data_IF_924811817916
#
_entry.id   IF_924811817916
#
_cell.length_a   1.000
_cell.length_b   1.000
_cell.length_c   1.000
_cell.angle_alpha   90.00
_cell.angle_beta   90.00
_cell.angle_gamma   90.00
#
_symmetry.space_group_name_H-M   'P 1'
#
loop_
_entity.id
_entity.type
_entity.pdbx_description
1 polymer ?
#
# COMPACT_ATOMS: atom_id res chain seq x y z
N UNK A 1 -76.49 -41.60 -5.94
CA UNK A 1 -75.48 -42.56 -6.55
C UNK A 1 -74.47 -41.36 -6.78
N UNK A 2 -73.28 -41.86 -5.83
CA UNK A 2 -72.14 -40.90 -5.36
C UNK A 2 -71.97 -40.66 -4.27
N UNK A 3 -70.88 -41.87 -3.43
CA UNK A 3 -70.91 -42.23 -2.46
C UNK A 3 -69.69 -41.50 -1.16
N UNK A 4 -69.52 -41.60 -0.05
CA UNK A 4 -68.69 -40.72 0.89
C UNK A 4 -67.69 -41.10 1.37
N UNK A 5 -67.00 -40.47 1.88
CA UNK A 5 -66.33 -40.27 3.65
C UNK A 5 -65.49 -41.76 4.05
N UNK A 6 -63.87 -41.12 4.47
CA UNK A 6 -63.82 -40.87 5.63
C UNK A 6 -62.07 -41.21 5.65
N UNK A 7 -61.47 -39.88 6.10
CA UNK A 7 -60.90 -39.76 7.35
C UNK A 7 -59.61 -40.70 7.94
N UNK A 8 -58.49 -40.14 8.31
CA UNK A 8 -58.43 -39.76 9.60
C UNK A 8 -56.82 -39.05 9.86
N UNK A 9 -56.96 -38.16 10.92
CA UNK A 9 -55.76 -37.08 11.46
C UNK A 9 -54.63 -37.43 12.20
N UNK A 10 -53.45 -37.10 12.41
CA UNK A 10 -52.83 -36.37 13.44
C UNK A 10 -52.28 -35.25 13.69
N UNK A 11 -52.32 -34.98 15.25
CA UNK A 11 -52.09 -33.85 15.64
C UNK A 11 -51.24 -34.05 17.27
N UNK A 12 -49.97 -33.69 16.88
CA UNK A 12 -49.95 -32.89 18.00
C UNK A 12 -48.39 -33.97 19.48
N UNK A 13 -47.56 -32.88 20.35
CA UNK A 13 -47.23 -32.57 20.92
C UNK A 13 -45.79 -32.62 21.32
N UNK A 14 -45.51 -31.75 22.22
CA UNK A 14 -44.22 -30.51 22.66
C UNK A 14 -43.49 -31.42 23.63
N UNK A 15 -42.06 -31.22 23.23
CA UNK A 15 -41.16 -30.70 24.67
C UNK A 15 -39.92 -30.37 23.43
N UNK A 16 -38.81 -29.43 24.10
CA UNK A 16 -38.15 -28.49 25.16
C UNK A 16 -36.84 -28.81 25.14
N UNK A 17 -35.90 -28.13 24.70
CA UNK A 17 -34.41 -28.14 25.38
C UNK A 17 -33.38 -27.52 24.66
N UNK A 18 -32.80 -26.67 25.49
CA UNK A 18 -31.76 -25.24 25.01
C UNK A 18 -30.21 -25.93 25.07
N UNK A 19 -29.83 -25.19 24.26
CA UNK A 19 -28.78 -24.61 24.39
C UNK A 19 -27.60 -24.77 23.22
N UNK A 20 -26.41 -23.93 23.14
CA UNK A 20 -24.99 -24.04 22.10
C UNK A 20 -24.76 -24.22 21.01
N UNK A 21 -25.23 -22.87 20.19
CA UNK A 21 -24.57 -22.42 19.03
C UNK A 21 -22.93 -22.26 19.24
N UNK A 22 -21.76 -22.91 19.20
CA UNK A 22 -20.59 -22.95 18.75
C UNK A 22 -20.59 -22.62 17.76
N UNK A 23 -19.66 -20.93 17.48
CA UNK A 23 -19.79 -20.82 16.17
C UNK A 23 -18.14 -21.67 15.96
N UNK A 24 -18.04 -21.94 15.14
CA UNK A 24 -16.41 -22.56 14.35
C UNK A 24 -16.55 -21.93 12.70
N UNK A 25 -15.92 -21.10 12.80
CA UNK A 25 -15.07 -20.74 11.69
C UNK A 25 -14.41 -21.97 10.79
N UNK A 26 -14.43 -22.41 9.88
CA UNK A 26 -13.82 -23.29 9.11
C UNK A 26 -13.24 -22.17 8.18
N UNK A 27 -11.69 -22.35 8.42
CA UNK A 27 -10.75 -21.92 7.28
C UNK A 27 -10.78 -23.47 5.66
N UNK A 28 -11.62 -22.79 4.81
CA UNK A 28 -11.38 -23.60 3.88
C UNK A 28 -10.21 -23.73 3.36
N UNK A 29 -9.00 -24.77 3.39
CA UNK A 29 -7.88 -25.53 2.52
C UNK A 29 -8.72 -25.86 1.60
N UNK A 30 -8.16 -25.49 0.04
CA UNK A 30 -8.24 -26.32 -0.90
C UNK A 30 -7.34 -27.35 -1.34
N UNK A 31 -8.22 -28.58 -1.45
CA UNK A 31 -7.94 -29.43 -1.52
C UNK A 31 -8.13 -30.06 -3.59
N UNK A 32 -6.79 -29.89 -3.93
CA UNK A 32 -6.65 -30.03 -5.61
C UNK A 32 -5.90 -31.95 -5.64
N UNK A 33 -7.26 -32.76 -5.90
CA UNK A 33 -6.89 -34.02 -5.75
C UNK A 33 -5.92 -34.19 -7.36
N UNK A 34 -4.74 -35.05 -6.86
CA UNK A 34 -4.07 -35.62 -7.94
C UNK A 34 -3.01 -36.58 -7.39
N UNK A 35 -2.73 -37.57 -7.14
CA UNK A 35 -2.07 -38.09 -6.04
C UNK A 35 -0.39 -37.96 -5.89
N UNK A 36 0.16 -37.24 -5.71
CA UNK A 36 1.23 -36.98 -4.81
C UNK A 36 1.23 -36.50 -3.07
N UNK A 37 2.02 -36.87 -2.45
CA UNK A 37 2.46 -36.68 -0.80
C UNK A 37 1.23 -35.23 -0.57
N UNK A 38 0.75 -35.99 1.09
CA UNK A 38 0.06 -34.85 1.42
C UNK A 38 0.82 -34.00 2.19
N UNK A 39 1.19 -32.73 1.65
CA UNK A 39 2.68 -32.01 2.10
C UNK A 39 0.92 -31.18 3.02
N UNK A 40 0.95 -31.38 3.80
CA UNK A 40 0.07 -30.48 5.05
C UNK A 40 0.52 -29.05 4.80
N UNK A 41 0.28 -28.00 4.63
CA UNK A 41 0.31 -26.80 4.36
C UNK A 41 0.13 -25.91 5.59
N UNK A 42 0.65 -25.77 6.74
CA UNK A 42 0.71 -24.79 8.09
C UNK A 42 -0.59 -24.27 7.94
N UNK A 43 -1.37 -23.83 8.69
CA UNK A 43 -2.93 -23.44 9.07
C UNK A 43 -1.80 -21.76 8.79
N UNK A 44 -2.71 -20.72 8.78
CA UNK A 44 -2.23 -19.30 9.31
C UNK A 44 -1.41 -19.47 10.97
N UNK A 45 -2.44 -19.50 11.66
CA UNK A 45 -1.96 -19.75 13.02
C UNK A 45 -0.71 -20.06 13.52
N UNK A 46 -0.64 -21.50 12.88
CA UNK A 46 0.58 -22.67 12.77
C UNK A 46 1.64 -21.47 11.88
N UNK A 47 1.50 -21.21 11.06
CA UNK A 47 2.66 -20.33 10.73
C UNK A 47 2.97 -18.83 11.55
N UNK A 48 2.03 -18.45 11.84
CA UNK A 48 2.44 -17.28 12.86
C UNK A 48 2.76 -17.58 14.04
N UNK A 49 2.57 -18.28 14.86
CA UNK A 49 2.88 -18.92 16.22
C UNK A 49 4.53 -19.81 16.02
N UNK A 50 5.01 -20.42 14.85
CA UNK A 50 6.38 -20.51 14.35
C UNK A 50 7.38 -19.58 14.43
N UNK A 51 6.81 -18.24 14.30
CA UNK A 51 7.72 -17.15 14.03
C UNK A 51 7.29 -16.14 15.47
N UNK A 52 6.36 -16.59 16.59
CA UNK A 52 6.08 -15.99 18.04
C UNK A 52 5.01 -14.66 17.35
N UNK A 53 4.57 -14.58 16.15
CA UNK A 53 3.92 -13.76 16.06
C UNK A 53 2.31 -13.56 16.66
N UNK A 54 1.81 -12.42 17.18
CA UNK A 54 0.26 -12.51 17.56
C UNK A 54 -0.68 -13.08 16.89
N UNK A 55 -2.02 -13.68 17.11
CA UNK A 55 -3.26 -13.80 16.25
C UNK A 55 -3.00 -12.97 15.51
N UNK A 56 -3.79 -12.92 14.52
CA UNK A 56 -4.49 -11.89 13.72
C UNK A 56 -5.62 -11.40 14.16
N UNK A 57 -5.78 -9.54 14.48
CA UNK A 57 -6.97 -8.79 14.90
C UNK A 57 -8.02 -9.31 14.47
N UNK A 58 -9.53 -9.84 14.77
CA UNK A 58 -10.87 -9.95 14.61
C UNK A 58 -10.94 -8.29 13.52
N UNK A 59 -11.52 -8.44 12.07
CA UNK A 59 -12.00 -7.47 11.26
C UNK A 59 -12.81 -6.26 12.08
N UNK A 60 -13.48 -7.29 12.88
CA UNK A 60 -14.69 -6.35 13.46
C UNK A 60 -14.17 -5.76 14.95
N UNK A 61 -13.07 -5.93 15.21
CA UNK A 61 -12.81 -5.82 16.61
C UNK A 61 -12.54 -3.74 16.53
N UNK A 62 -13.13 -3.32 17.62
CA UNK A 62 -13.49 -1.92 18.00
C UNK A 62 -14.47 -1.66 17.25
N UNK A 63 -15.36 -2.23 16.42
CA UNK A 63 -16.70 -2.06 15.78
C UNK A 63 -17.87 -1.96 16.49
N UNK A 64 -18.96 -1.05 16.37
CA UNK A 64 -19.87 -1.38 16.88
C UNK A 64 -20.93 -2.20 15.84
N UNK A 65 -21.27 -3.13 17.19
CA UNK A 65 -21.88 -4.61 16.68
C UNK A 65 -23.30 -4.73 15.98
N UNK A 66 -23.81 -3.25 15.62
CA UNK A 66 -25.36 -3.35 15.71
C UNK A 66 -25.12 -3.59 13.87
N UNK A 67 -25.90 -3.86 13.20
CA UNK A 67 -25.87 -4.17 11.60
C UNK A 67 -25.52 -3.25 11.26
N UNK A 68 -25.11 -3.81 9.62
CA UNK A 68 -24.21 -2.37 8.69
C UNK A 68 -24.85 -1.37 8.84
N UNK A 69 -24.12 -0.62 8.85
CA UNK A 69 -25.30 0.96 8.43
C UNK A 69 -25.54 1.09 7.41
N UNK A 70 -24.44 0.58 6.21
CA UNK A 70 -25.02 0.89 4.86
C UNK A 70 -24.05 -0.51 4.30
N UNK A 71 -24.49 -1.00 2.74
CA UNK A 71 -24.31 -2.05 2.17
C UNK A 71 -23.71 -1.23 0.46
N UNK A 72 -22.62 -1.10 -0.05
CA UNK A 72 -22.08 -1.29 -1.29
C UNK A 72 -21.80 -2.26 -2.17
N UNK A 73 -22.84 -1.93 -2.85
CA UNK A 73 -22.96 -2.63 -4.13
C UNK A 73 -21.55 -2.36 -5.53
N UNK A 74 -20.86 -3.29 -6.13
CA UNK A 74 -19.66 -2.74 -7.35
C UNK A 74 -21.04 -2.06 -8.46
N UNK A 75 -20.56 -0.98 -8.73
CA UNK A 75 -21.03 0.26 -9.84
C UNK A 75 -21.10 -1.07 -11.03
N UNK A 76 -22.23 -0.43 -11.97
CA UNK A 76 -23.04 -0.99 -12.77
C UNK A 76 -21.98 0.09 -14.05
N UNK A 77 -21.61 -0.31 -15.19
CA UNK A 77 -21.46 0.14 -16.23
C UNK A 77 -22.33 0.79 -16.88
N UNK A 78 -22.45 2.09 -17.10
CA UNK A 78 -23.66 2.94 -17.62
C UNK A 78 -23.55 4.41 -16.97
N UNK A 79 -23.36 4.62 -15.71
CA UNK A 79 -23.24 6.13 -15.39
C UNK A 79 -21.50 6.37 -15.63
N UNK A 80 -21.31 6.92 -17.10
CA UNK A 80 -20.12 7.75 -16.92
C UNK A 80 -19.74 8.88 -16.19
N UNK A 81 -18.30 8.84 -15.49
CA UNK A 81 -17.70 9.81 -14.64
C UNK A 81 -17.42 10.69 -16.16
N UNK A 82 -17.74 12.25 -15.43
CA UNK A 82 -17.61 13.49 -16.15
C UNK A 82 -15.91 13.52 -16.86
N UNK A 83 -15.12 13.32 -15.89
CA UNK A 83 -12.99 13.12 -16.34
C UNK A 83 -12.47 11.89 -16.31
N UNK A 84 -11.79 11.34 -16.76
CA UNK A 84 -11.11 10.33 -16.87
C UNK A 84 -9.88 9.90 -16.41
N UNK A 85 -9.36 9.07 -15.54
CA UNK A 85 -7.95 8.56 -15.01
C UNK A 85 -7.29 9.14 -14.30
N UNK A 86 -6.15 8.54 -14.27
CA UNK A 86 -5.00 9.28 -13.33
C UNK A 86 -4.27 10.78 -14.22
N UNK A 87 -4.87 11.95 -13.95
CA UNK A 87 -4.06 13.09 -14.08
C UNK A 87 -3.26 14.28 -13.51
N UNK A 88 -2.69 14.92 -13.98
CA UNK A 88 -1.91 15.67 -12.92
C UNK A 88 -1.31 15.34 -11.86
N UNK A 89 -0.54 14.30 -11.78
CA UNK A 89 0.23 13.22 -11.29
C UNK A 89 1.90 14.45 -10.72
N UNK A 90 1.61 15.06 -9.30
CA UNK A 90 2.43 15.91 -8.27
C UNK A 90 3.25 15.19 -7.25
N UNK A 91 4.61 14.95 -7.22
CA UNK A 91 5.39 14.71 -6.04
C UNK A 91 5.18 16.17 -5.23
N UNK A 92 4.46 15.59 -3.93
CA UNK A 92 4.45 16.81 -2.85
C UNK A 92 5.32 16.60 -1.47
N UNK A 93 5.80 14.90 -1.65
CA UNK A 93 6.47 14.62 -0.74
C UNK A 93 6.88 13.32 -0.60
N UNK A 94 8.00 12.93 0.40
CA UNK A 94 8.22 11.63 1.24
C UNK A 94 8.91 11.55 2.51
N UNK A 95 9.22 10.31 2.97
CA UNK A 95 9.88 10.18 4.27
C UNK A 95 10.17 8.30 4.37
N UNK A 96 11.28 8.41 4.87
CA UNK A 96 11.62 7.07 5.10
C UNK A 96 11.00 6.46 7.01
N UNK A 97 11.14 5.30 7.58
CA UNK A 97 10.92 4.94 8.59
C UNK A 97 12.27 4.85 9.05
N UNK A 98 12.90 4.81 10.15
CA UNK A 98 13.87 4.18 10.77
C UNK A 98 13.97 3.15 11.50
N UNK A 99 15.02 2.34 11.85
CA UNK A 99 15.29 1.18 12.94
C UNK A 99 15.17 1.61 14.58
N UNK A 100 14.94 3.30 14.79
CA UNK A 100 14.57 3.90 15.80
C UNK A 100 13.77 3.22 17.08
N UNK A 101 13.91 3.21 18.19
CA UNK A 101 13.15 2.71 19.09
C UNK A 101 11.96 4.30 18.94
N UNK A 102 12.38 4.90 19.18
CA UNK A 102 11.75 6.43 19.10
C UNK A 102 10.93 6.14 17.32
N UNK A 103 9.52 6.40 17.29
CA UNK A 103 9.21 7.01 16.45
C UNK A 103 10.07 8.17 15.26
N UNK A 104 10.61 7.41 14.24
CA UNK A 104 11.44 8.32 13.84
C UNK A 104 11.72 8.60 12.04
N UNK A 105 11.10 9.28 11.43
CA UNK A 105 11.42 9.86 9.97
C UNK A 105 12.73 10.56 9.19
N UNK A 106 13.17 10.28 8.22
CA UNK A 106 13.74 10.84 7.60
C UNK A 106 13.07 11.45 6.03
N UNK A 107 13.19 13.00 6.04
CA UNK A 107 12.70 13.83 5.03
C UNK A 107 13.55 14.50 4.03
N UNK A 108 13.69 14.46 3.32
CA UNK A 108 12.51 13.53 2.05
C UNK A 108 12.74 12.16 2.49
N UNK A 109 14.17 11.38 2.95
CA UNK A 109 14.13 10.05 2.78
C UNK A 109 14.84 9.70 1.21
N UNK A 110 14.76 9.03 1.16
CA UNK A 110 15.15 8.07 -0.64
C UNK A 110 14.79 6.42 -0.74
N UNK A 111 14.13 6.59 -1.81
CA UNK A 111 14.34 4.96 -2.21
C UNK A 111 15.68 4.30 -2.36
N UNK A 112 15.58 2.83 -2.04
CA UNK A 112 16.84 2.22 -2.83
C UNK A 112 17.46 2.15 -3.68
N UNK A 113 18.34 2.54 -4.18
CA UNK A 113 19.04 2.92 -6.02
C UNK A 113 19.23 1.52 -6.76
N UNK A 114 18.28 1.47 -7.96
CA UNK A 114 18.43 0.07 -8.52
C UNK A 114 19.62 0.09 -9.05
N UNK A 115 20.26 -1.54 -8.78
CA UNK A 115 21.69 -2.22 -9.37
C UNK A 115 21.20 -2.73 -10.40
N UNK A 116 21.71 -2.76 -11.17
CA UNK A 116 22.09 -3.79 -12.83
C UNK A 116 22.53 -4.96 -12.49
N UNK A 117 22.08 -5.57 -11.94
CA UNK A 117 22.72 -7.05 -11.85
C UNK A 117 22.87 -7.70 -13.12
N UNK A 118 23.84 -8.66 -13.47
CA UNK A 118 23.68 -9.30 -14.38
C UNK A 118 23.05 -10.52 -14.08
N UNK A 119 22.51 -11.17 -14.77
CA UNK A 119 21.60 -12.73 -14.90
C UNK A 119 22.82 -14.05 -15.10
N UNK A 120 22.41 -15.05 -14.86
CA UNK A 120 21.69 -15.44 -13.53
C UNK A 120 22.52 -15.76 -12.18
N UNK A 121 21.54 -15.41 -11.51
CA UNK A 121 21.68 -15.51 -10.00
C UNK A 121 20.61 -16.38 -9.46
N UNK A 122 21.46 -16.96 -7.83
CA UNK A 122 20.30 -17.64 -7.36
C UNK A 122 19.88 -16.66 -6.02
N UNK A 123 18.57 -16.57 -5.48
CA UNK A 123 18.26 -16.18 -4.10
C UNK A 123 17.55 -17.45 -3.23
N UNK A 124 18.07 -17.15 -1.85
CA UNK A 124 17.09 -18.18 -1.07
C UNK A 124 15.52 -17.60 -1.07
N UNK A 125 14.50 -18.67 -0.66
CA UNK A 125 12.95 -17.87 -0.72
C UNK A 125 13.65 -17.35 0.38
N UNK A 126 12.45 -15.96 0.61
CA UNK A 126 12.07 -15.05 1.81
C UNK A 126 12.08 -15.78 2.99
N UNK A 127 12.32 -15.44 4.27
CA UNK A 127 12.70 -16.15 5.51
C UNK A 127 12.52 -15.18 6.68
N UNK A 128 11.91 -15.33 7.68
CA UNK A 128 11.52 -14.84 8.81
C UNK A 128 10.36 -13.71 8.58
N UNK A 129 9.88 -12.65 9.90
CA UNK A 129 9.34 -11.51 9.64
C UNK A 129 9.17 -10.49 8.98
N UNK A 130 8.19 -9.95 8.21
CA UNK A 130 8.14 -8.61 7.34
C UNK A 130 7.39 -7.55 8.37
N UNK A 131 7.54 -6.44 8.45
CA UNK A 131 6.63 -5.53 8.69
C UNK A 131 5.51 -5.09 7.65
N UNK A 132 3.90 -5.43 8.04
CA UNK A 132 3.19 -5.16 6.96
C UNK A 132 2.68 -3.66 6.79
N UNK A 133 2.63 -2.90 8.10
CA UNK A 133 2.36 -1.69 8.36
C UNK A 133 2.78 -0.84 9.01
N UNK A 134 4.29 -0.50 8.40
CA UNK A 134 5.25 0.73 9.54
C UNK A 134 4.90 1.72 10.58
N UNK A 135 3.55 2.73 9.56
CA UNK A 135 3.34 3.83 10.26
C UNK A 135 2.03 3.48 10.95
N UNK A 136 1.36 2.02 11.33
CA UNK A 136 1.02 1.90 12.35
C UNK A 136 1.30 1.41 13.44
N UNK A 137 2.32 0.56 12.72
CA UNK A 137 3.29 -0.37 13.89
C UNK A 137 4.40 1.07 14.81
N UNK A 138 4.78 1.84 14.12
CA UNK A 138 5.81 2.69 14.56
C UNK A 138 4.76 4.15 15.07
N UNK A 139 3.80 4.41 14.96
CA UNK A 139 3.38 5.55 15.42
C UNK A 139 1.39 5.59 15.41
N UNK A 140 0.94 4.25 16.19
CA UNK A 140 -0.20 3.67 16.19
C UNK A 140 -1.38 4.50 16.75
N UNK A 141 -1.26 5.80 16.82
CA UNK A 141 -2.36 6.83 17.30
C UNK A 141 -2.52 7.68 15.94
N UNK A 142 -1.47 7.83 15.64
CA UNK A 142 -1.32 9.03 14.20
C UNK A 142 -0.93 8.31 12.94
N UNK A 143 -1.53 7.27 12.49
CA UNK A 143 -0.42 6.89 11.26
C UNK A 143 -0.69 7.55 9.69
N UNK A 144 -1.66 8.58 9.95
CA UNK A 144 -1.06 9.64 8.83
C UNK A 144 -0.50 10.39 9.34
N UNK A 145 -0.34 11.37 10.29
CA UNK A 145 0.86 12.32 10.93
C UNK A 145 2.32 12.35 9.96
N UNK A 146 2.92 10.85 9.67
CA UNK A 146 4.04 11.38 9.18
C UNK A 146 3.96 11.59 7.53
N UNK A 147 2.70 11.26 7.09
CA UNK A 147 2.88 11.77 5.71
C UNK A 147 2.35 13.71 5.37
N UNK A 148 1.64 14.13 6.75
CA UNK A 148 1.45 15.11 6.59
C UNK A 148 2.92 15.91 6.73
N UNK A 149 3.30 15.70 8.17
CA UNK A 149 4.47 15.86 8.42
C UNK A 149 5.67 16.24 6.94
N UNK A 150 5.68 15.31 6.23
CA UNK A 150 6.55 15.19 5.28
C UNK A 150 6.24 16.45 4.24
N UNK A 151 4.93 16.33 3.94
CA UNK A 151 4.56 17.28 2.84
C UNK A 151 4.86 18.98 3.62
N UNK A 152 4.64 19.19 4.61
CA UNK A 152 5.04 20.50 5.19
C UNK A 152 6.59 20.62 5.34
N UNK A 153 6.93 19.81 5.52
CA UNK A 153 8.29 19.72 5.81
C UNK A 153 9.83 20.18 4.39
N UNK A 154 8.78 19.19 3.22
CA UNK A 154 9.40 19.76 1.53
C UNK A 154 8.59 21.28 1.67
N UNK A 155 7.42 21.97 2.00
CA UNK A 155 7.04 22.89 1.89
C UNK A 155 6.74 22.75 0.58
N UNK A 156 5.48 22.29 -0.38
CA UNK A 156 4.80 22.37 -1.40
C UNK A 156 3.50 22.41 -0.74
N UNK A 157 3.23 23.47 -1.77
CA UNK A 157 1.65 23.87 -1.66
C UNK A 157 1.00 23.40 -1.44
N UNK A 158 -0.08 22.65 -0.20
CA UNK A 158 -0.77 22.01 -0.40
C UNK A 158 -2.25 22.70 0.23
N UNK A 159 -3.28 23.23 -0.71
CA UNK A 159 -4.72 23.44 -0.50
C UNK A 159 -5.26 22.11 0.28
N UNK A 160 -5.11 21.70 1.65
CA UNK A 160 -5.67 21.04 2.19
C UNK A 160 -7.37 20.98 2.03
N UNK A 161 -8.43 21.83 2.42
CA UNK A 161 -9.62 21.84 2.19
C UNK A 161 -10.01 21.58 0.76
N UNK A 162 -9.07 21.66 0.01
CA UNK A 162 -9.55 21.33 -1.60
C UNK A 162 -9.48 19.84 -2.17
N UNK A 163 -8.69 18.91 -0.94
CA UNK A 163 -8.47 17.72 -1.33
C UNK A 163 -9.27 16.67 -1.37
N UNK A 164 -10.24 15.66 -1.99
CA UNK A 164 -11.02 15.12 -1.62
C UNK A 164 -10.59 13.95 -0.86
N UNK A 165 -9.45 13.25 -0.85
CA UNK A 165 -9.47 11.95 -0.45
C UNK A 165 -8.06 12.00 -0.11
N UNK A 166 -7.30 11.30 1.44
CA UNK A 166 -5.96 10.99 1.55
C UNK A 166 -6.12 9.25 2.24
N UNK A 167 -4.89 8.54 1.34
CA UNK A 167 -5.04 7.31 1.26
C UNK A 167 -3.90 6.83 1.09
N UNK A 168 -3.90 5.54 0.92
CA UNK A 168 -2.30 4.60 0.65
C UNK A 168 -2.70 4.15 -0.69
N UNK A 169 -1.96 3.74 -1.33
CA UNK A 169 -2.02 2.83 -2.66
C UNK A 169 -2.58 1.58 -2.14
N UNK A 170 -2.13 0.74 -0.92
CA UNK A 170 -2.98 -0.59 -0.59
C UNK A 170 -4.42 -0.51 -0.34
N UNK A 171 -5.11 0.67 -0.54
CA UNK A 171 -6.45 0.97 0.30
C UNK A 171 -7.21 0.84 -0.84
N UNK A 172 -6.73 1.71 -1.93
CA UNK A 172 -7.11 1.72 -3.12
C UNK A 172 -7.14 0.15 -4.04
N UNK A 173 -5.90 -0.71 -3.85
CA UNK A 173 -6.21 -1.64 -4.23
C UNK A 173 -6.59 -2.85 -3.82
N UNK A 174 -7.09 -2.24 -2.47
CA UNK A 174 -8.52 -3.42 -1.97
C UNK A 174 -9.79 -3.20 -2.30
N UNK A 175 -9.65 -2.01 -2.62
CA UNK A 175 -11.11 -1.63 -3.66
C UNK A 175 -10.85 -2.02 -5.18
N UNK A 176 -10.09 -1.85 -5.62
CA UNK A 176 -9.87 -2.37 -6.68
C UNK A 176 -9.85 -4.06 -7.19
N UNK A 177 -9.34 -4.96 -6.18
CA UNK A 177 -9.76 -6.09 -6.00
C UNK A 177 -11.10 -6.41 -5.62
N UNK A 178 -11.71 -6.41 -4.91
CA UNK A 178 -12.95 -5.92 -4.32
C UNK A 178 -13.78 -6.22 -5.80
N UNK A 179 -13.58 -5.18 -6.81
CA UNK A 179 -14.15 -4.65 -8.07
C UNK A 179 -14.39 -5.87 -8.89
N UNK A 180 -12.71 -6.10 -9.21
CA UNK A 180 -12.17 -7.18 -9.92
C UNK A 180 -12.88 -8.18 -9.70
N UNK A 181 -12.73 -8.95 -8.24
CA UNK A 181 -13.05 -10.14 -8.10
C UNK A 181 -14.23 -10.57 -7.47
N UNK A 182 -15.04 -9.53 -6.92
CA UNK A 182 -16.58 -9.74 -6.17
C UNK A 182 -16.44 -10.75 -5.24
N UNK A 183 -16.88 -11.84 -4.74
CA UNK A 183 -16.90 -12.81 -4.20
C UNK A 183 -16.02 -13.47 -3.60
N UNK A 184 -15.16 -13.45 -4.49
CA UNK A 184 -13.73 -14.43 -4.80
C UNK A 184 -12.72 -13.16 -3.65
N UNK A 185 -12.82 -12.15 -3.62
CA UNK A 185 -12.28 -11.19 -3.20
C UNK A 185 -11.50 -11.53 -1.72
N UNK A 186 -10.45 -11.38 -0.98
CA UNK A 186 -10.54 -11.45 0.19
C UNK A 186 -10.87 -10.96 1.10
N UNK A 187 -10.71 -11.05 2.53
CA UNK A 187 -11.60 -10.11 3.66
C UNK A 187 -10.34 -9.06 3.55
N UNK A 188 -11.07 -7.69 3.78
CA UNK A 188 -10.33 -7.01 4.06
C UNK A 188 -10.91 -5.46 4.87
N UNK A 189 -10.29 -4.72 6.03
CA UNK A 189 -11.12 -3.34 6.20
C UNK A 189 -10.25 -2.02 5.66
N UNK A 190 -11.08 -1.30 5.58
CA UNK A 190 -10.42 0.14 5.48
C UNK A 190 -11.27 0.94 6.77
N UNK A 191 -10.61 1.86 7.34
CA UNK A 191 -10.99 2.77 8.04
C UNK A 191 -10.89 4.15 7.33
N UNK A 192 -12.21 5.04 7.56
CA UNK A 192 -12.07 6.13 6.98
C UNK A 192 -12.84 7.20 8.42
N UNK A 193 -12.69 8.28 8.12
CA UNK A 193 -13.33 9.79 9.01
C UNK A 193 -13.52 10.48 7.47
N UNK A 194 -14.54 11.22 7.94
CA UNK A 194 -14.30 12.89 7.22
C UNK A 194 -13.99 13.50 7.73
N UNK A 195 -13.08 14.93 7.63
CA UNK A 195 -12.42 15.80 7.97
C UNK A 195 -12.64 16.95 7.35
N UNK A 196 -12.92 18.26 7.84
CA UNK A 196 -13.55 19.52 6.97
C UNK A 196 -14.76 19.09 6.68
N UNK A 197 -14.97 19.56 5.23
CA UNK A 197 -16.73 19.33 4.96
C UNK A 197 -16.24 18.34 3.86
N UNK A 198 -15.32 18.44 2.95
CA UNK A 198 -15.50 16.85 1.95
C UNK A 198 -14.33 15.79 2.16
N UNK A 199 -13.23 16.30 3.02
CA UNK A 199 -12.06 15.69 2.78
C UNK A 199 -12.22 14.06 3.86
N UNK A 200 -11.97 13.09 3.02
CA UNK A 200 -12.19 11.16 3.91
C UNK A 200 -10.77 11.16 3.83
N UNK A 201 -9.93 10.55 4.76
CA UNK A 201 -9.07 10.30 5.11
C UNK A 201 -9.33 8.27 4.95
N UNK A 202 -8.86 7.77 4.41
CA UNK A 202 -9.13 6.15 3.93
C UNK A 202 -7.42 5.68 4.77
N UNK A 203 -7.95 5.38 6.09
CA UNK A 203 -7.17 4.73 7.22
C UNK A 203 -6.97 3.46 7.06
N UNK A 204 -5.67 2.90 6.94
CA UNK A 204 -5.24 0.85 6.85
C UNK A 204 -5.40 0.74 7.66
N UNK A 205 -6.26 -0.24 7.63
CA UNK A 205 -6.19 -1.56 8.78
C UNK A 205 -5.46 -3.15 7.75
N UNK A 206 -4.72 -3.24 8.96
CA UNK A 206 -4.38 -4.88 8.27
C UNK A 206 -5.05 -5.61 9.87
N UNK A 207 -4.84 -6.80 9.87
CA UNK A 207 -4.86 -7.89 10.64
C UNK A 207 -4.17 -8.00 11.74
N UNK A 208 -2.67 -7.70 11.26
CA UNK A 208 -1.33 -7.38 12.08
C UNK A 208 -0.29 -6.81 11.51
N UNK A 209 0.57 -5.81 12.01
CA UNK A 209 1.80 -5.14 11.72
C UNK A 209 2.90 -6.12 11.13
N UNK A 210 2.73 -7.34 11.58
CA UNK A 210 3.70 -7.91 11.39
C UNK A 210 3.09 -9.25 10.65
N UNK A 211 3.91 -9.87 8.96
CA UNK A 211 3.43 -10.69 8.92
C UNK A 211 4.59 -12.02 8.65
N UNK A 212 4.75 -13.20 8.29
CA UNK A 212 5.72 -14.22 7.69
C UNK A 212 6.00 -13.46 6.55
N UNK A 213 7.48 -13.48 6.50
CA UNK A 213 8.35 -12.67 5.06
C UNK A 213 8.24 -13.78 4.11
N UNK A 214 7.67 -15.16 3.61
CA UNK A 214 7.57 -16.08 2.60
C UNK A 214 6.94 -17.21 3.35
N UNK A 215 6.97 -18.26 2.42
CA UNK A 215 6.17 -19.45 2.54
C UNK A 215 7.23 -20.61 1.75
N UNK A 216 8.61 -19.88 1.81
CA UNK A 216 9.33 -21.14 1.26
C UNK A 216 9.40 -20.97 -0.24
N UNK A 217 8.43 -20.19 -1.21
CA UNK A 217 8.43 -20.20 -2.38
C UNK A 217 8.36 -18.71 -2.65
N UNK A 218 8.38 -17.69 -2.11
CA UNK A 218 8.18 -16.57 -2.14
C UNK A 218 10.16 -15.94 -2.48
N UNK A 219 10.24 -14.85 -3.13
CA UNK A 219 11.73 -14.60 -3.33
C UNK A 219 11.54 -12.77 -3.75
N UNK A 220 10.56 -12.15 -3.01
CA UNK A 220 10.80 -10.85 -3.75
C UNK A 220 11.19 -9.84 -2.85
N UNK A 221 11.56 -10.04 -1.41
CA UNK A 221 12.48 -9.21 -0.69
C UNK A 221 13.88 -9.54 -0.75
N UNK A 222 14.27 -10.98 -0.74
CA UNK A 222 15.23 -11.13 -1.60
C UNK A 222 15.73 -10.59 -2.86
N UNK A 223 15.13 -10.51 -3.56
CA UNK A 223 15.48 -10.08 -5.02
C UNK A 223 15.34 -8.34 -4.98
N UNK A 224 14.53 -7.96 -4.18
CA UNK A 224 14.97 -6.72 -3.51
C UNK A 224 16.17 -5.81 -3.22
N UNK A 225 16.35 -6.88 -2.05
CA UNK A 225 17.62 -6.64 -1.66
C UNK A 225 19.29 -7.04 -2.39
N UNK A 226 18.83 -7.86 -3.36
CA UNK A 226 20.19 -8.35 -4.68
C UNK A 226 20.14 -6.75 -5.61
N UNK A 227 19.24 -6.65 -5.43
CA UNK A 227 19.11 -5.62 -6.91
C UNK A 227 18.96 -4.59 -6.62
N UNK A 228 19.01 -3.83 -5.30
CA UNK A 228 18.72 -2.76 -4.85
C UNK A 228 20.52 -2.34 -3.88
N UNK A 229 20.66 -0.89 -3.63
CA UNK A 229 21.46 -0.21 -2.85
C UNK A 229 20.74 0.46 -2.18
N UNK A 230 21.29 0.71 -0.55
CA UNK A 230 20.45 1.69 0.34
C UNK A 230 21.49 3.18 -0.33
N UNK A 231 20.42 4.25 -0.47
CA UNK A 231 20.73 5.55 -0.93
C UNK A 231 21.60 6.36 -0.03
N UNK A 232 22.21 6.88 -0.14
CA UNK A 232 23.70 7.83 0.48
C UNK A 232 22.61 8.89 1.33
N UNK A 233 22.90 8.81 2.80
CA UNK A 233 21.77 9.89 3.45
C UNK A 233 20.98 8.99 4.38
N UNK A 234 20.42 8.14 3.59
CA UNK A 234 19.38 6.93 3.99
C UNK A 234 19.95 5.55 5.00
N UNK A 235 20.92 5.68 5.82
CA UNK A 235 21.54 4.22 5.74
C UNK A 235 20.62 3.52 7.02
N UNK A 236 20.09 3.93 7.65
CA UNK A 236 19.22 3.45 8.53
C UNK A 236 17.72 3.63 7.92
N UNK A 237 17.32 3.32 6.79
CA UNK A 237 15.59 3.33 5.99
C UNK A 237 15.58 2.27 6.39
N UNK A 238 13.84 1.39 6.62
CA UNK A 238 13.82 0.61 6.55
C UNK A 238 12.42 0.35 5.41
N UNK A 239 11.62 1.31 5.08
CA UNK A 239 10.76 1.81 4.16
C UNK A 239 10.71 2.84 3.85
N UNK A 240 10.85 3.58 2.45
CA UNK A 240 10.41 4.83 1.68
C UNK A 240 9.13 4.64 1.38
N UNK A 241 8.71 5.69 1.32
CA UNK A 241 7.32 6.52 1.11
C UNK A 241 7.04 7.41 0.49
N UNK A 242 6.67 7.07 -0.74
CA UNK A 242 6.47 8.40 -1.40
C UNK A 242 5.02 8.94 -1.57
N UNK A 243 4.83 10.65 -1.33
CA UNK A 243 3.62 10.90 -1.60
C UNK A 243 3.10 11.73 -2.49
N UNK A 244 2.37 11.48 -3.67
CA UNK A 244 1.84 11.88 -4.68
C UNK A 244 0.44 12.25 -4.81
N UNK A 245 0.35 13.50 -5.38
CA UNK A 245 -1.17 14.05 -5.29
C UNK A 245 -1.39 13.94 -6.89
N UNK A 246 -3.10 13.86 -7.19
CA UNK A 246 -3.17 13.32 -8.61
C UNK A 246 -5.18 13.66 -8.57
N UNK A 247 -5.37 14.13 -9.83
CA UNK A 247 -6.84 13.92 -10.12
C UNK A 247 -7.16 12.46 -10.43
N UNK A 248 -8.62 12.42 -9.62
CA UNK A 248 -8.64 10.30 -10.26
C UNK A 248 -10.05 10.53 -10.42
N UNK A 249 -10.58 10.68 -11.89
CA UNK A 249 -12.03 10.62 -12.70
C UNK A 249 -13.14 11.38 -11.43
N UNK A 250 -12.26 12.92 -12.01
CA UNK A 250 -12.59 14.26 -10.58
C UNK A 250 -12.83 14.57 -9.24
N UNK A 251 -11.97 13.34 -8.71
CA UNK A 251 -11.39 13.70 -7.56
C UNK A 251 -10.07 13.96 -6.76
N UNK A 252 -10.08 15.05 -6.47
CA UNK A 252 -8.07 15.01 -6.00
C UNK A 252 -7.88 14.67 -4.95
N UNK A 253 -6.75 13.78 -5.62
CA UNK A 253 -6.41 12.30 -4.62
C UNK A 253 -4.51 12.96 -3.76
N UNK A 254 -4.62 12.80 -2.64
CA UNK A 254 -3.03 12.42 -2.16
C UNK A 254 -3.00 11.29 -1.75
N UNK A 255 -2.07 10.25 -2.43
CA UNK A 255 -1.89 9.06 -2.04
C UNK A 255 -0.45 8.50 -1.88
N UNK A 256 -0.50 8.04 -0.85
CA UNK A 256 0.30 7.44 -0.46
C UNK A 256 1.23 6.04 -0.36
N UNK A 257 2.82 5.33 -0.98
CA UNK A 257 2.45 4.43 -1.78
C UNK A 257 4.42 4.34 -1.32
N UNK A 258 4.78 2.94 -1.05
CA UNK A 258 6.27 2.17 -1.25
C UNK A 258 6.66 2.56 -2.44
N UNK A 259 7.73 2.79 -2.22
CA UNK A 259 8.63 2.95 -3.98
C UNK A 259 9.84 1.67 -3.20
N UNK A 260 9.71 0.53 -4.27
CA UNK A 260 11.09 -0.16 -4.18
C UNK A 260 12.24 -0.04 -4.76
N UNK A 261 12.75 1.05 -5.85
CA UNK A 261 13.73 1.07 -5.80
C UNK A 261 13.19 2.82 -7.09
N UNK A 262 14.99 3.44 -7.14
CA UNK A 262 14.72 4.29 -8.32
C UNK A 262 16.22 3.95 -8.90
N UNK A 263 16.03 4.81 -10.32
CA UNK A 263 16.83 4.25 -11.24
C UNK A 263 17.74 5.79 -10.69
N UNK A 264 19.30 5.40 -10.88
CA UNK A 264 20.65 6.45 -10.61
C UNK A 264 20.54 7.59 -11.25
N UNK A 265 20.56 8.87 -11.33
CA UNK A 265 20.54 10.00 -11.72
C UNK A 265 21.97 9.79 -12.86
N UNK A 266 21.77 10.80 -14.00
CA UNK A 266 22.71 10.86 -14.94
C UNK A 266 23.74 11.17 -14.63
N UNK A 267 24.37 11.56 -13.53
CA UNK A 267 25.61 12.85 -13.00
C UNK A 267 26.15 11.34 -12.75
N UNK A 268 25.20 10.35 -11.82
CA UNK A 268 26.32 9.54 -10.55
C UNK A 268 26.55 8.08 -11.92
N UNK A 269 26.20 8.29 -12.81
CA UNK A 269 27.05 7.13 -13.76
C UNK A 269 28.53 7.46 -14.14
N UNK A 270 29.08 8.83 -13.64
CA UNK A 270 30.61 8.70 -13.84
C UNK A 270 31.48 8.05 -12.94
N UNK A 271 30.53 7.72 -11.84
CA UNK A 271 31.35 7.38 -10.61
C UNK A 271 31.81 5.35 -10.85
N UNK A 272 31.23 5.20 -11.56
CA UNK A 272 31.94 3.93 -11.60
C UNK A 272 33.63 4.14 -12.31
N UNK A 273 34.31 3.20 -11.85
CA UNK A 273 35.66 3.13 -12.10
C UNK A 273 36.23 2.82 -13.36
N UNK A 274 35.96 3.77 -14.86
CA UNK A 274 36.66 3.67 -15.41
C UNK A 274 38.10 3.98 -15.28
N UNK A 275 39.02 2.63 -15.42
CA UNK A 275 40.30 2.73 -15.65
C UNK A 275 41.07 3.96 -16.23
N UNK A 276 41.62 4.73 -15.10
CA UNK A 276 42.23 6.21 -15.34
C UNK A 276 43.15 5.93 -16.57
N UNK A 277 42.94 6.66 -17.64
CA UNK A 277 43.68 7.47 -18.71
C UNK A 277 44.69 8.72 -18.17
N UNK A 278 45.94 8.44 -18.50
CA UNK A 278 46.73 9.10 -18.33
C UNK A 278 46.76 10.66 -18.38
N UNK A 279 45.64 10.74 -19.04
CA UNK A 279 45.66 12.66 -19.43
C UNK A 279 45.01 13.64 -18.94
N UNK A 280 43.93 12.62 -17.31
CA UNK A 280 43.34 13.35 -16.87
C UNK A 280 44.03 13.80 -14.98
N UNK A 281 45.19 13.89 -15.12
CA UNK A 281 46.06 14.86 -14.10
C UNK A 281 46.30 15.84 -14.27
N UNK A 282 46.35 16.56 -15.35
CA UNK A 282 46.22 17.95 -15.06
C UNK A 282 44.99 18.77 -15.21
N UNK A 283 43.64 18.29 -14.97
CA UNK A 283 42.58 18.59 -15.17
C UNK A 283 41.88 19.21 -13.31
N UNK A 284 42.69 17.69 -12.87
CA UNK A 284 42.35 17.77 -11.32
C UNK A 284 43.10 18.76 -10.39
N UNK A 285 44.25 19.78 -11.30
CA UNK A 285 45.10 20.65 -10.43
C UNK A 285 44.85 21.89 -10.26
N UNK A 286 43.44 22.36 -11.60
CA UNK A 286 43.35 23.40 -11.72
C UNK A 286 41.95 23.69 -11.05
N UNK A 287 41.23 22.61 -10.70
CA UNK A 287 40.06 22.54 -10.01
C UNK A 287 40.31 22.68 -7.99
N UNK A 288 41.55 22.91 -7.93
CA UNK A 288 42.20 23.15 -6.61
C UNK A 288 42.28 24.75 -6.08
N UNK A 289 41.60 25.03 -6.93
CA UNK A 289 43.00 26.90 -6.58
C UNK A 289 41.48 28.03 -7.03
N UNK A 290 40.56 28.01 -6.69
CA UNK A 290 39.66 29.26 -6.25
C UNK A 290 38.40 29.03 -5.74
N UNK A 291 37.83 29.05 -4.55
CA UNK A 291 37.61 30.03 -3.47
C UNK A 291 37.65 30.39 -2.08
N UNK A 292 38.22 31.33 -1.95
CA UNK A 292 38.01 31.67 -0.16
C UNK A 292 36.91 31.75 0.15
N UNK A 293 36.83 31.51 1.20
CA UNK A 293 35.52 31.48 2.62
C UNK A 293 34.83 32.61 2.30
N UNK A 294 33.55 31.94 2.35
CA UNK A 294 32.62 31.86 3.31
C UNK A 294 32.25 31.07 4.54
N UNK A 295 32.54 30.81 5.61
CA UNK A 295 32.36 29.79 6.59
C UNK A 295 30.84 29.37 6.91
N UNK A 296 29.87 28.68 6.67
CA UNK A 296 28.91 28.41 7.77
C UNK A 296 29.57 27.72 8.54
N UNK A 297 29.00 28.51 9.89
CA UNK A 297 28.87 28.04 11.52
C UNK A 297 29.13 26.45 11.47
N UNK A 298 29.39 25.59 12.08
CA UNK A 298 29.50 24.74 12.61
C UNK A 298 27.52 24.14 12.65
N UNK A 299 26.76 23.89 11.91
CA UNK A 299 25.32 23.36 12.15
C UNK A 299 25.10 22.39 13.17
N UNK A 300 25.33 22.36 14.16
CA UNK A 300 25.18 21.19 14.86
C UNK A 300 23.97 20.70 13.83
N UNK A 301 23.94 19.62 14.11
CA UNK A 301 22.41 19.21 14.11
C UNK A 301 21.37 18.45 14.89
N UNK A 302 20.95 19.89 15.09
CA UNK A 302 19.58 20.59 15.85
C UNK A 302 18.67 19.99 15.11
N UNK A 303 17.70 18.97 15.86
CA UNK A 303 16.57 18.03 15.66
C UNK A 303 15.73 19.59 15.81
N UNK A 304 15.39 20.19 14.45
CA UNK A 304 14.33 20.91 14.40
C UNK A 304 12.62 20.39 15.07
N UNK A 305 12.56 21.35 16.53
CA UNK A 305 11.21 21.28 17.14
C UNK A 305 11.20 19.68 17.80
N UNK A 306 10.84 20.34 19.10
CA UNK A 306 10.06 18.83 20.10
C UNK A 306 8.69 17.79 18.88
N UNK A 307 9.15 16.83 19.63
CA UNK A 307 8.40 15.81 18.51
C UNK A 307 6.70 16.03 19.10
N UNK A 308 6.57 16.89 17.67
CA UNK A 308 5.03 17.39 17.68
C UNK A 308 4.26 15.86 17.51
N UNK A 309 3.21 15.40 18.68
CA UNK A 309 2.71 13.92 18.89
C UNK A 309 3.86 12.54 18.76
N UNK A 310 4.83 12.80 18.92
CA UNK A 310 6.12 11.45 19.24
C UNK A 310 6.55 11.26 17.96
N UNK A 311 6.35 12.06 17.07
CA UNK A 311 7.00 11.96 16.06
C UNK A 311 8.19 12.67 15.69
N UNK A 312 9.36 12.07 15.80
CA UNK A 312 11.03 12.80 15.46
C UNK A 312 11.03 12.66 13.99
N UNK A 313 11.68 14.04 13.28
CA UNK A 313 11.82 13.67 12.30
C UNK A 313 13.88 14.60 12.08
N UNK A 314 14.41 13.68 11.05
CA UNK A 314 15.69 14.03 10.55
C UNK A 314 15.57 14.59 9.11
N UNK A 315 16.57 15.54 8.69
CA UNK A 315 16.53 16.23 7.34
C UNK A 315 17.40 15.24 7.13
N UNK A 316 17.55 14.29 5.77
CA UNK A 316 18.12 13.32 4.83
C UNK A 316 17.35 12.85 3.80
N UNK A 317 18.55 12.23 2.98
CA UNK A 317 17.91 11.97 2.20
C UNK A 317 18.23 12.99 0.26
N UNK A 318 17.28 12.59 -0.63
CA UNK A 318 16.75 13.32 -1.66
C UNK A 318 15.69 13.08 -2.70
N UNK A 319 15.46 14.47 -2.83
CA UNK A 319 13.66 14.54 -3.48
C UNK A 319 14.46 13.47 -5.38
N UNK A 320 13.46 12.37 -5.33
CA UNK A 320 13.50 11.86 -6.49
C UNK A 320 12.40 12.12 -7.47
N UNK A 321 12.78 12.11 -8.98
CA UNK A 321 11.77 12.84 -9.89
C UNK A 321 10.58 11.40 -10.66
N UNK A 322 10.03 11.65 -10.73
CA UNK A 322 8.88 10.78 -10.80
C UNK A 322 8.89 9.75 -11.72
N UNK A 323 9.38 9.81 -13.14
CA UNK A 323 10.30 9.45 -14.21
C UNK A 323 11.24 8.52 -13.61
N UNK A 324 11.44 8.44 -12.70
CA UNK A 324 13.02 7.71 -12.06
C UNK A 324 12.21 6.54 -11.06
N UNK A 325 10.94 6.73 -10.50
CA UNK A 325 10.44 5.51 -9.82
C UNK A 325 9.95 4.17 -10.45
N UNK A 326 10.86 3.19 -9.69
CA UNK A 326 10.86 1.83 -9.95
C UNK A 326 9.92 0.86 -9.37
N UNK A 327 8.63 0.45 -9.49
CA UNK A 327 8.40 -0.93 -9.31
C UNK A 327 9.07 -2.01 -9.54
N UNK A 328 9.34 -2.95 -8.37
CA UNK A 328 9.95 -4.03 -8.35
C UNK A 328 8.50 -5.58 -8.38
N UNK A 329 9.04 -6.72 -9.26
CA UNK A 329 8.16 -7.48 -9.10
C UNK A 329 9.32 -8.84 -9.26
N UNK A 330 8.62 -10.12 -8.77
CA UNK A 330 9.51 -11.33 -9.43
C UNK A 330 7.92 -12.28 -9.56
N UNK A 331 8.20 -13.04 -11.00
CA UNK A 331 7.45 -14.21 -11.62
C UNK A 331 8.02 -15.51 -11.25
N UNK A 332 7.76 -16.60 -11.47
CA UNK A 332 8.40 -18.32 -11.35
C UNK A 332 7.84 -18.44 -12.86
N UNK A 333 8.92 -18.92 -13.29
CA UNK A 333 8.92 -19.62 -14.66
C UNK A 333 7.41 -20.83 -14.89
N UNK A 334 6.81 -21.01 -14.14
CA UNK A 334 5.68 -21.75 -13.95
C UNK A 334 4.19 -21.09 -13.81
N UNK A 335 4.79 -19.78 -13.44
CA UNK A 335 3.50 -19.10 -13.77
C UNK A 335 3.91 -17.38 -14.59
N UNK A 336 4.45 -17.83 -15.22
CA UNK A 336 4.88 -17.12 -16.91
C UNK A 336 3.90 -16.28 -17.58
N UNK A 337 2.88 -16.42 -17.40
CA UNK A 337 2.16 -15.63 -17.89
C UNK A 337 1.91 -14.46 -16.99
N UNK A 338 2.26 -13.10 -17.80
CA UNK A 338 1.95 -11.74 -17.29
C UNK A 338 0.49 -12.00 -17.30
N UNK A 339 -0.01 -12.11 -15.71
CA UNK A 339 -1.45 -11.29 -15.49
C UNK A 339 -1.59 -10.15 -15.27
N UNK A 340 -1.82 -9.12 -16.21
CA UNK A 340 -2.04 -7.64 -16.40
C UNK A 340 -2.51 -7.15 -15.16
N UNK A 341 -3.38 -8.16 -14.70
CA UNK A 341 -4.65 -8.03 -13.40
C UNK A 341 -3.50 -7.57 -12.31
N UNK A 342 -2.62 -8.33 -12.45
CA UNK A 342 -1.73 -7.77 -10.70
C UNK A 342 -0.43 -7.00 -10.85
N UNK A 343 -0.37 -7.00 -12.43
CA UNK A 343 0.41 -5.74 -12.49
C UNK A 343 0.00 -4.17 -12.34
N UNK A 344 -1.35 -4.43 -13.55
CA UNK A 344 -1.70 -2.79 -14.04
C UNK A 344 -1.85 -2.18 -12.61
N UNK A 345 -2.81 -2.51 -11.35
CA UNK A 345 -3.26 -1.61 -10.47
C UNK A 345 -2.22 -1.57 -9.61
N UNK A 346 -1.02 -1.94 -8.99
CA UNK A 346 0.26 -1.06 -8.50
C UNK A 346 0.87 -0.44 -9.06
N UNK A 347 1.04 -0.25 -10.19
CA UNK A 347 1.46 0.44 -10.90
C UNK A 347 1.02 1.82 -11.84
N UNK A 348 -0.05 1.56 -12.30
CA UNK A 348 -1.62 2.83 -12.08
C UNK A 348 -1.85 3.50 -10.85
N UNK A 349 -1.82 2.97 -9.91
CA UNK A 349 -2.11 3.79 -8.70
C UNK A 349 -0.81 4.51 -7.76
N UNK A 350 0.34 4.01 -7.81
CA UNK A 350 1.79 4.62 -7.96
C UNK A 350 1.78 5.55 -9.04
N UNK A 351 1.59 5.56 -10.17
CA UNK A 351 2.45 5.75 -11.28
C UNK A 351 3.56 6.26 -11.28
N UNK A 352 4.18 4.47 -10.75
CA UNK A 352 5.46 4.08 -11.45
C UNK A 352 5.71 4.38 -12.71
N UNK A 353 6.98 4.59 -13.15
CA UNK A 353 7.18 4.97 -14.26
C UNK A 353 7.76 3.86 -14.85
N UNK A 354 8.56 2.95 -14.25
CA UNK A 354 9.58 1.85 -14.64
C UNK A 354 8.85 0.68 -13.90
N UNK A 355 8.77 -0.34 -14.05
CA UNK A 355 8.30 -1.85 -13.59
C UNK A 355 9.37 -2.97 -13.86
N UNK A 356 10.18 -3.50 -12.84
CA UNK A 356 11.19 -4.29 -13.30
C UNK A 356 10.66 -5.63 -12.52
N UNK A 357 10.78 -6.86 -13.51
CA UNK A 357 10.51 -7.96 -13.17
C UNK A 357 11.39 -9.43 -13.36
N UNK A 358 11.61 -9.84 -12.26
CA UNK A 358 12.47 -10.78 -11.96
C UNK A 358 12.17 -12.14 -12.38
N UNK A 359 12.30 -12.77 -13.37
CA UNK A 359 11.75 -14.28 -13.92
C UNK A 359 13.25 -15.55 -13.10
N UNK A 360 12.56 -16.13 -12.51
CA UNK A 360 13.08 -17.34 -11.56
C UNK A 360 12.26 -18.39 -11.91
N UNK A 361 13.50 -19.48 -11.69
CA UNK A 361 12.80 -20.94 -11.50
C UNK A 361 13.06 -20.93 -9.75
N UNK A 362 12.35 -21.39 -9.11
CA UNK A 362 12.57 -21.71 -7.43
C UNK A 362 13.91 -20.81 -6.71
N UNK A 363 14.07 -19.40 -7.42
CA UNK A 363 14.99 -18.68 -6.73
C UNK A 363 16.25 -18.12 -7.98
N UNK A 364 16.41 -19.78 -8.93
CA UNK A 364 17.07 -19.04 -9.88
C UNK A 364 17.14 -17.77 -10.81
N UNK A 365 16.91 -17.02 -10.91
CA UNK A 365 16.81 -15.87 -11.53
C UNK A 365 17.26 -15.85 -12.70
N UNK A 366 16.68 -15.70 -14.04
CA UNK A 366 17.70 -16.01 -15.63
C UNK A 366 17.47 -14.55 -16.68
N UNK A 367 16.44 -14.09 -15.93
CA UNK A 367 16.11 -12.87 -16.84
C UNK A 367 15.57 -11.55 -15.96
N UNK A 368 15.71 -10.44 -15.63
CA UNK A 368 14.63 -9.04 -15.62
C UNK A 368 14.27 -8.31 -16.72
N UNK A 369 12.75 -8.64 -16.97
CA UNK A 369 11.65 -7.55 -17.83
C UNK A 369 12.04 -6.44 -17.25
N UNK A 370 12.58 -5.25 -18.11
CA UNK A 370 12.96 -3.77 -18.03
C UNK A 370 11.61 -3.60 -19.02
N UNK A 371 9.90 -3.01 -18.28
CA UNK A 371 8.76 -2.21 -18.51
C UNK A 371 9.04 -0.34 -18.74
N UNK A 372 8.86 0.19 -19.50
CA UNK A 372 8.63 1.66 -19.52
C UNK A 372 7.16 1.78 -19.11
N UNK A 373 6.92 2.39 -18.25
CA UNK A 373 5.34 2.98 -18.08
C UNK A 373 4.95 3.71 -18.68
N UNK A 374 5.59 5.20 -18.55
CA UNK A 374 5.81 6.18 -19.69
C UNK A 374 5.43 5.63 -20.99
N UNK A 375 6.56 5.35 -21.75
CA UNK A 375 6.14 4.99 -22.89
C UNK A 375 5.61 3.67 -23.45
N UNK A 376 4.08 3.65 -22.79
CA UNK A 376 3.11 2.80 -22.70
C UNK A 376 3.65 1.71 -23.77
N UNK A 377 4.02 0.48 -23.27
CA UNK A 377 4.63 -1.18 -24.10
C UNK A 377 2.73 -1.17 -24.62
N UNK A 378 2.76 -1.90 -25.59
CA UNK A 378 1.58 -1.91 -26.36
C UNK A 378 0.92 -3.16 -24.94
N UNK A 379 1.62 -3.82 -24.59
CA UNK A 379 1.28 -4.58 -23.11
C UNK A 379 0.35 -3.93 -21.97
N UNK A 380 1.07 -2.82 -21.66
CA UNK A 380 0.29 -2.61 -20.13
C UNK A 380 -0.30 -1.53 -20.55
N UNK A 381 -0.67 -0.70 -22.11
CA UNK A 381 -1.50 0.00 -22.55
C UNK A 381 -2.75 -0.19 -22.88
N UNK A 382 -2.47 -1.87 -23.51
CA UNK A 382 -3.81 -2.50 -23.98
C UNK A 382 -4.36 -2.98 -22.50
N UNK A 383 -3.71 -3.59 -21.20
CA UNK A 383 -4.30 -3.42 -20.44
C UNK A 383 -4.59 -2.62 -19.65
N UNK A 384 -4.30 -1.48 -19.76
CA UNK A 384 -4.75 -0.41 -18.93
C UNK A 384 -6.66 -0.22 -19.71
N UNK A 385 -6.54 -0.05 -20.83
CA UNK A 385 -7.57 0.03 -21.54
C UNK A 385 -8.87 -1.53 -21.07
N UNK A 386 -8.12 -1.98 -21.48
CA UNK A 386 -9.11 -3.97 -21.04
C UNK A 386 -9.60 -3.19 -19.22
N UNK A 387 -8.73 -2.72 -18.77
CA UNK A 387 -9.02 -2.03 -17.19
C UNK A 387 -9.72 -0.75 -16.70
N UNK A 388 -9.95 0.25 -17.72
CA UNK A 388 -10.56 1.26 -17.78
C UNK A 388 -12.01 1.52 -17.05
N UNK A 389 -12.61 0.21 -16.92
CA UNK A 389 -14.15 -0.23 -16.81
C UNK A 389 -13.61 -0.15 -15.44
N UNK A 390 -12.85 -0.96 -15.05
CA UNK A 390 -12.75 -1.08 -13.34
C UNK A 390 -12.52 0.16 -12.40
N UNK A 391 -11.06 0.87 -13.02
CA UNK A 391 -10.76 2.19 -12.57
C UNK A 391 -11.90 3.02 -12.44
N UNK A 392 -12.85 3.24 -13.53
CA UNK A 392 -13.83 3.94 -13.52
C UNK A 392 -15.14 3.57 -12.32
N UNK A 393 -15.31 2.45 -11.88
CA UNK A 393 -15.48 1.64 -10.97
C UNK A 393 -15.38 2.04 -9.92
N UNK A 394 -13.90 2.12 -9.57
CA UNK A 394 -13.40 2.47 -8.81
C UNK A 394 -13.20 4.03 -7.86
N UNK A 395 -13.55 5.08 -9.24
CA UNK A 395 -13.79 6.10 -8.94
C UNK A 395 -15.15 6.65 -8.48
N UNK A 396 -16.25 5.33 -9.01
CA UNK A 396 -17.49 5.35 -8.34
C UNK A 396 -18.00 4.88 -7.35
N UNK A 397 -17.03 4.29 -6.59
CA UNK A 397 -17.06 3.77 -5.19
C UNK A 397 -16.84 4.58 -4.22
N UNK A 398 -15.28 5.44 -4.73
CA UNK A 398 -14.62 6.57 -3.67
C UNK A 398 -15.44 7.71 -3.95
N UNK A 399 -16.28 8.18 -4.96
CA UNK A 399 -17.45 9.24 -4.79
C UNK A 399 -18.34 8.49 -3.60
N UNK A 400 -19.39 7.44 -3.32
CA UNK A 400 -20.02 6.40 -3.20
C UNK A 400 -19.63 6.83 -1.21
N UNK A 401 -18.10 6.32 -1.31
CA UNK A 401 -17.63 7.22 0.06
C UNK A 401 -17.42 8.15 0.66
N UNK A 402 -17.25 9.13 -0.08
CA UNK A 402 -17.38 10.48 0.30
C UNK A 402 -18.67 11.26 0.64
N UNK A 403 -19.69 10.56 0.10
CA UNK A 403 -21.05 10.95 -0.08
C UNK A 403 -21.90 10.25 1.49
N UNK A 404 -21.11 8.77 1.59
CA UNK A 404 -21.56 8.01 2.44
C UNK A 404 -20.81 8.64 4.21
N UNK A 405 -19.26 9.56 3.87
CA UNK A 405 -18.66 10.08 4.80
C UNK A 405 -18.95 10.99 5.61
N UNK A 406 -19.97 12.18 4.22
CA UNK A 406 -20.84 13.67 4.76
C UNK A 406 -22.00 13.52 5.43
N UNK A 407 -22.82 12.01 4.55
CA UNK A 407 -23.76 11.91 5.46
C UNK A 407 -23.60 11.84 7.14
N UNK A 408 -22.41 10.90 7.40
CA UNK A 408 -22.11 10.51 8.66
C UNK A 408 -20.99 11.58 9.36
N UNK A 409 -20.81 12.07 8.96
CA UNK A 409 -19.98 13.34 9.30
C UNK A 409 -19.42 13.55 10.66
N UNK A 410 -20.12 13.09 11.65
CA UNK A 410 -20.09 12.99 12.96
C UNK A 410 -19.20 11.54 13.46
N UNK A 411 -19.16 10.70 13.00
CA UNK A 411 -18.92 9.60 13.14
C UNK A 411 -17.38 8.82 12.03
N UNK A 412 -16.56 8.17 13.27
CA UNK A 412 -15.35 7.33 12.48
C UNK A 412 -16.39 5.88 12.03
N UNK A 413 -15.47 5.38 10.78
CA UNK A 413 -16.29 4.58 9.99
C UNK A 413 -15.74 3.55 9.94
N UNK A 414 -15.98 2.33 9.42
CA UNK A 414 -14.99 0.85 8.46
C UNK A 414 -16.10 0.41 7.79
N UNK A 415 -15.18 0.46 6.57
CA UNK A 415 -15.44 -0.07 5.37
C UNK A 415 -15.00 -1.97 5.09
N UNK A 416 -15.84 -2.89 5.51
CA UNK A 416 -15.69 -4.01 5.74
C UNK A 416 -16.07 -4.73 4.96
N UNK A 417 -15.03 -5.60 3.98
CA UNK A 417 -15.77 -6.77 2.68
C UNK A 417 -14.96 -7.50 3.47
N UNK A 418 -16.40 -9.01 3.89
CA UNK A 418 -16.54 -10.21 4.25
C UNK A 418 -17.05 -10.83 2.58
N UNK A 419 -16.42 -11.73 2.50
CA UNK A 419 -16.99 -12.85 1.83
C UNK A 419 -17.64 -11.86 -0.16
N UNK A 420 -17.30 -11.09 -0.03
CA UNK A 420 -17.50 -9.97 -1.28
C UNK A 420 -18.29 -9.01 -1.04
N UNK A 421 -19.09 -9.23 0.50
CA UNK A 421 -19.95 -7.94 0.71
C UNK A 421 -19.30 -7.14 1.10
N UNK A 422 -19.25 -5.96 0.74
CA UNK A 422 -18.88 -4.20 1.23
C UNK A 422 -19.63 -3.79 1.85
N UNK A 423 -19.19 -3.72 3.05
CA UNK A 423 -20.27 -2.90 3.89
C UNK A 423 -19.66 -1.85 5.00
N UNK A 424 -20.32 -1.01 5.41
CA UNK A 424 -20.22 -0.19 6.54
C UNK A 424 -20.50 0.12 7.75
N UNK A 425 -19.61 0.02 8.78
CA UNK A 425 -19.68 0.33 10.13
C UNK A 425 -19.28 1.35 10.65
N UNK A 426 -19.69 1.55 11.97
CA UNK A 426 -19.03 2.72 12.96
C UNK A 426 -17.98 2.19 13.99
N UNK A 427 -17.27 2.71 14.09
CA UNK A 427 -15.66 2.58 14.97
C UNK A 427 -16.29 3.16 16.56
N UNK A 428 -16.04 2.39 17.35
CA UNK A 428 -16.57 2.35 19.18
C UNK A 428 -15.67 3.92 19.50
N UNK A 429 -14.61 4.04 18.87
CA UNK A 429 -13.44 5.16 19.13
C UNK A 429 -13.86 6.41 18.18
N UNK A 430 -14.21 7.39 18.34
CA UNK A 430 -13.91 8.52 17.55
C UNK A 430 -12.31 9.26 17.61
N UNK A 431 -11.30 8.19 17.85
CA UNK A 431 -10.16 9.02 17.86
C UNK A 431 -9.78 9.11 16.36
N UNK A 432 -9.51 10.15 15.46
CA UNK A 432 -9.09 10.91 14.40
C UNK A 432 -7.39 9.65 14.13
N UNK A 433 -7.25 9.75 13.10
CA UNK A 433 -5.82 8.78 12.71
C UNK A 433 -4.92 10.18 12.45
N UNK A 434 -5.23 11.53 12.61
CA UNK A 434 -4.29 12.64 12.91
C UNK A 434 -4.71 13.58 14.35
N UNK A 435 -3.37 14.10 14.67
CA UNK A 435 -3.82 15.39 15.77
C UNK A 435 -4.83 16.22 15.41
N UNK A 436 -5.03 17.05 16.49
CA UNK A 436 -6.33 18.27 16.73
C UNK A 436 -5.65 19.32 15.69
N UNK A 437 -4.72 19.43 15.70
CA UNK A 437 -4.21 20.66 15.09
C UNK A 437 -3.69 20.45 13.60
N UNK A 438 -3.59 19.33 13.44
CA UNK A 438 -3.12 18.75 12.11
C UNK A 438 -4.33 18.37 11.47
N UNK A 439 -5.43 17.83 11.92
CA UNK A 439 -6.89 17.94 11.46
C UNK A 439 -7.40 19.19 11.35
N UNK A 440 -6.99 20.27 11.67
CA UNK A 440 -7.59 21.59 11.78
C UNK A 440 -7.46 21.99 10.23
N UNK A 441 -6.34 21.57 9.42
CA UNK A 441 -6.14 22.31 8.19
C UNK A 441 -6.73 21.33 6.99
N UNK A 442 -7.66 20.75 7.27
CA UNK A 442 -8.81 20.43 5.91
C UNK A 442 -9.95 21.36 6.50
N UNK A 443 -10.47 22.22 6.99
CA UNK A 443 -11.43 23.55 7.45
C UNK A 443 -10.73 24.50 6.35
N UNK A 444 -11.65 24.86 6.42
CA UNK A 444 -11.78 26.13 5.58
C UNK A 444 -11.23 27.08 5.96
N UNK A 445 -10.43 28.24 5.78
CA UNK A 445 -9.88 29.32 6.96
C UNK A 445 -11.34 30.54 6.73
#
# INVERSE_FOLDING_TARGET
MSGPESSVANTSSKRGGKSGKRNRGRGRNWIQHSGKELIFSASREERLAAHNLPHDHDIGDGLLASSPMETLLPPHVGTTLAEGGIRNVEYIGSYDWTESEEPTIIVPGSPPRWVDRDVPFQLRPDEGVRIVDHNTLKLPSFPLLPLLTAVDIIEKDVIWPSIDFVSDRTNLRKLYKWIERGDNVRDFRIDFELVGERTVLLNRWEPGDRDVAGNGKTYGIAFERMVTRAPAGCAESLVHLRIIKYDFHGLKMIVRHKVDACLPHATERADVPSSPSPDDTLANTLDSLSIEAVSPAENKKQPLNLPAHGLRVVRGGSEVPQESVVELMTRSTISMQLDVSIIIPPVYLSQASHLHIGIHTQGQFSRIHRISTTHKSDSISAGEKQMNGDFEKLGMVLKNIQEIAIAHRNKSLSLVCRGGKLQVYEHVSRQSCLPDDVYRRFNAQ
#
